data_IF_449684878855
#
_entry.id   IF_449684878855
#
_cell.length_a   1.000
_cell.length_b   1.000
_cell.length_c   1.000
_cell.angle_alpha   90.00
_cell.angle_beta   90.00
_cell.angle_gamma   90.00
#
_symmetry.space_group_name_H-M   'P 1'
#
loop_
_entity.id
_entity.type
_entity.pdbx_description
1 polymer ?
#
# COMPACT_ATOMS: atom_id res chain seq x y z
N UNK A 1 1.66 -38.77 27.57
CA UNK A 1 2.60 -37.34 27.97
C UNK A 1 2.79 -36.02 27.81
N UNK A 2 1.98 -35.48 26.77
CA UNK A 2 1.52 -34.24 26.34
C UNK A 2 0.89 -33.07 27.19
N UNK A 3 0.03 -33.62 27.92
CA UNK A 3 -1.31 -33.29 28.56
C UNK A 3 -0.25 -32.50 30.15
N UNK A 4 0.74 -32.96 30.89
CA UNK A 4 1.47 -32.73 31.62
C UNK A 4 1.80 -31.61 31.57
N UNK A 5 2.62 -31.03 30.29
CA UNK A 5 3.44 -29.72 30.34
C UNK A 5 2.10 -28.60 29.88
N UNK A 6 1.45 -28.64 29.19
CA UNK A 6 0.58 -27.49 29.36
C UNK A 6 -0.15 -27.26 30.82
N UNK A 7 -0.18 -27.58 31.67
CA UNK A 7 -0.45 -27.23 33.43
C UNK A 7 0.91 -26.21 33.87
N UNK A 8 1.80 -27.06 33.73
CA UNK A 8 2.74 -25.64 34.13
C UNK A 8 3.91 -24.72 33.59
N UNK A 9 3.17 -24.23 32.46
CA UNK A 9 3.57 -23.41 31.76
C UNK A 9 2.18 -21.88 32.28
N UNK A 10 0.86 -22.38 32.47
CA UNK A 10 0.06 -21.31 33.33
C UNK A 10 -0.04 -21.25 34.41
N UNK A 11 0.53 -21.91 35.46
CA UNK A 11 1.25 -22.10 36.69
C UNK A 11 2.34 -20.90 36.69
N UNK A 12 3.46 -20.93 35.75
CA UNK A 12 4.71 -20.07 35.84
C UNK A 12 4.28 -18.39 35.45
N UNK A 13 3.18 -18.18 34.68
CA UNK A 13 2.34 -17.07 34.34
C UNK A 13 1.88 -16.07 35.54
N UNK A 14 1.38 -16.64 36.53
CA UNK A 14 0.15 -16.45 37.52
C UNK A 14 1.20 -16.58 39.18
N UNK A 15 2.75 -16.54 39.34
CA UNK A 15 3.43 -16.70 39.98
C UNK A 15 3.80 -14.89 40.37
N UNK A 16 4.52 -14.43 38.92
CA UNK A 16 5.18 -13.18 38.73
C UNK A 16 4.20 -11.64 39.05
N UNK A 17 3.08 -11.74 39.75
CA UNK A 17 2.57 -10.62 39.72
C UNK A 17 2.66 -10.12 41.22
N UNK A 18 2.68 -10.74 41.99
CA UNK A 18 3.24 -9.89 43.65
C UNK A 18 4.98 -9.90 43.76
N UNK A 19 5.40 -8.40 44.56
CA UNK A 19 6.10 -7.94 44.75
C UNK A 19 6.56 -7.21 43.56
N UNK A 20 6.62 -5.86 43.87
CA UNK A 20 6.86 -4.78 44.59
C UNK A 20 6.01 -3.67 44.81
N UNK A 21 5.77 -3.10 45.89
CA UNK A 21 4.69 -2.04 46.40
C UNK A 21 5.55 -1.05 47.45
N UNK A 22 5.61 0.24 47.47
CA UNK A 22 6.13 0.98 48.38
C UNK A 22 7.99 1.61 47.85
N UNK A 23 8.61 2.72 47.99
CA UNK A 23 7.55 3.75 48.62
C UNK A 23 8.06 5.18 47.50
N UNK A 24 7.19 6.42 47.34
CA UNK A 24 7.61 7.45 46.80
C UNK A 24 6.39 8.31 46.56
N UNK A 25 6.13 9.53 47.58
CA UNK A 25 4.98 10.30 47.17
C UNK A 25 5.20 11.48 46.85
N UNK A 26 4.09 12.46 46.15
CA UNK A 26 4.37 14.02 46.33
C UNK A 26 4.48 14.35 44.34
N UNK A 27 3.47 14.54 43.61
CA UNK A 27 2.53 15.28 43.61
C UNK A 27 1.60 15.71 42.14
N UNK A 28 0.33 16.20 42.56
CA UNK A 28 -0.35 17.28 41.62
C UNK A 28 -0.81 16.78 40.36
N UNK A 29 -2.11 16.24 40.57
CA UNK A 29 -3.28 17.31 39.68
C UNK A 29 -2.91 17.92 38.18
N UNK A 30 -3.84 16.89 37.20
CA UNK A 30 -4.95 17.28 36.53
C UNK A 30 -5.92 16.40 36.26
N UNK A 31 -7.26 16.39 36.66
CA UNK A 31 -8.33 15.48 35.53
C UNK A 31 -8.31 16.05 34.46
N UNK A 32 -8.52 15.61 33.41
CA UNK A 32 -9.62 15.74 31.99
C UNK A 32 -10.28 14.76 32.04
N UNK A 33 -11.12 14.13 31.96
CA UNK A 33 -12.88 13.36 31.82
C UNK A 33 -13.07 14.12 30.68
N UNK A 34 -12.81 13.45 29.12
CA UNK A 34 -13.94 13.24 28.25
C UNK A 34 -13.71 12.35 27.41
N UNK A 35 -15.64 11.97 27.77
CA UNK A 35 -16.33 10.76 27.08
C UNK A 35 -15.74 10.68 25.24
N UNK A 36 -15.83 9.98 25.29
CA UNK A 36 -16.92 9.47 23.77
C UNK A 36 -17.92 10.39 22.70
N UNK A 37 -17.20 10.61 21.59
CA UNK A 37 -18.27 10.75 20.46
C UNK A 37 -17.64 9.44 18.96
N UNK A 38 -18.49 8.59 18.65
CA UNK A 38 -18.40 8.48 17.10
C UNK A 38 -18.73 9.49 16.38
N UNK A 39 -18.16 9.66 15.51
CA UNK A 39 -19.01 9.86 13.85
C UNK A 39 -17.94 10.81 13.05
N UNK A 40 -18.11 10.44 11.95
CA UNK A 40 -17.05 10.75 10.46
C UNK A 40 -17.02 12.10 10.45
N UNK A 41 -15.61 12.36 9.75
CA UNK A 41 -15.38 13.10 8.68
C UNK A 41 -13.59 13.46 8.43
N UNK A 42 -13.77 12.63 6.79
CA UNK A 42 -12.09 12.60 6.15
C UNK A 42 -12.34 14.61 5.77
N UNK A 43 -11.01 14.89 6.75
CA UNK A 43 -10.38 16.19 5.87
C UNK A 43 -8.88 16.31 6.63
N UNK A 44 -7.62 15.83 6.51
CA UNK A 44 -6.43 16.21 5.34
C UNK A 44 -6.03 17.66 7.07
N UNK A 45 -5.56 16.98 7.90
CA UNK A 45 -4.19 17.45 8.48
C UNK A 45 -3.04 16.66 8.63
N UNK A 46 -1.81 16.70 7.56
CA UNK A 46 -0.47 15.78 8.58
C UNK A 46 -0.18 15.83 9.63
N UNK A 47 -1.26 16.10 10.46
CA UNK A 47 -0.35 16.22 11.77
C UNK A 47 0.82 15.43 12.27
N UNK A 48 1.71 15.90 12.25
CA UNK A 48 3.18 15.97 12.86
C UNK A 48 3.09 15.06 14.37
N UNK A 49 2.58 13.86 14.13
CA UNK A 49 2.63 12.97 14.91
C UNK A 49 3.88 12.72 15.63
N UNK A 50 4.26 13.31 16.75
CA UNK A 50 5.66 13.52 17.73
C UNK A 50 5.73 12.12 17.87
N UNK A 51 6.51 11.56 17.38
CA UNK A 51 7.28 9.84 17.99
C UNK A 51 8.38 10.47 18.17
N UNK A 52 8.07 10.36 19.37
CA UNK A 52 9.53 10.59 20.59
C UNK A 52 10.47 9.64 19.93
N UNK A 53 12.13 9.98 19.94
CA UNK A 53 13.11 9.32 19.10
C UNK A 53 13.36 8.81 20.58
N UNK A 54 12.97 8.22 21.19
CA UNK A 54 13.55 7.43 22.33
C UNK A 54 12.65 6.36 22.67
N UNK A 55 12.12 4.92 21.62
CA UNK A 55 11.69 4.10 21.46
C UNK A 55 12.87 3.39 21.92
N UNK A 56 13.08 2.67 23.20
CA UNK A 56 13.80 1.52 23.43
C UNK A 56 13.58 0.26 22.61
N UNK A 57 14.94 -0.54 22.30
CA UNK A 57 14.27 -1.25 21.08
C UNK A 57 13.46 -2.25 21.14
N UNK A 58 13.38 -2.92 22.42
CA UNK A 58 12.30 -3.49 22.82
C UNK A 58 10.66 -2.86 22.16
N UNK A 59 10.39 -1.57 22.45
CA UNK A 59 9.38 -0.96 21.73
C UNK A 59 9.24 -1.00 20.15
N UNK A 60 10.19 -0.64 19.52
CA UNK A 60 10.82 -0.76 18.08
C UNK A 60 10.29 -2.30 17.88
N UNK A 61 10.64 -3.09 18.44
CA UNK A 61 10.17 -4.91 17.89
C UNK A 61 8.59 -5.04 17.76
N UNK A 62 7.67 -4.09 18.81
CA UNK A 62 6.24 -4.31 18.61
C UNK A 62 5.99 -2.94 17.24
N UNK A 63 6.34 -1.94 16.92
CA UNK A 63 5.52 -1.24 16.41
C UNK A 63 6.28 -2.28 15.27
N UNK A 64 7.51 -2.49 14.68
CA UNK A 64 7.66 -3.14 13.16
C UNK A 64 6.59 -4.30 13.22
N UNK A 65 6.68 -5.69 14.41
CA UNK A 65 5.48 -6.38 14.27
C UNK A 65 4.11 -6.09 14.06
N UNK A 66 3.39 -4.98 14.77
CA UNK A 66 2.49 -4.11 14.24
C UNK A 66 2.00 -3.85 12.80
N UNK A 67 2.90 -3.29 12.25
CA UNK A 67 3.18 -2.86 10.51
C UNK A 67 2.92 -3.97 9.98
N UNK A 68 3.70 -5.32 10.05
CA UNK A 68 3.69 -6.39 9.57
C UNK A 68 2.17 -6.99 9.94
N UNK A 69 2.02 -7.20 11.05
CA UNK A 69 0.32 -7.79 11.71
C UNK A 69 -0.67 -6.87 10.22
N UNK A 70 -0.64 -5.65 10.47
CA UNK A 70 -1.38 -5.01 9.40
C UNK A 70 -1.58 -5.24 8.43
N UNK A 71 -0.10 -4.99 7.63
CA UNK A 71 0.08 -5.38 6.24
C UNK A 71 -0.58 -6.65 5.89
N UNK A 72 -0.36 -8.05 6.63
CA UNK A 72 -1.15 -9.55 6.60
C UNK A 72 -2.39 -9.23 6.73
N UNK A 73 -3.22 -8.58 7.58
CA UNK A 73 -4.42 -8.18 7.66
C UNK A 73 -5.54 -7.76 6.59
N UNK A 74 -4.84 -6.90 5.82
CA UNK A 74 -5.28 -5.92 4.84
C UNK A 74 -5.41 -7.21 3.51
N UNK A 75 -6.48 -7.71 3.09
CA UNK A 75 -6.41 -9.01 2.05
C UNK A 75 -7.19 -8.01 0.58
N UNK A 76 -6.91 -6.58 0.63
CA UNK A 76 -7.75 -5.79 -0.48
C UNK A 76 -5.84 -5.68 -1.27
N UNK A 77 -5.24 -5.69 -2.36
CA UNK A 77 -3.99 -5.65 -2.60
C UNK A 77 -3.81 -4.36 -3.10
N UNK A 78 -4.61 -3.03 -3.51
CA UNK A 78 -3.94 -1.83 -3.52
C UNK A 78 -3.69 -1.65 -1.97
N UNK A 79 -4.92 -1.85 -1.51
CA UNK A 79 -4.91 -0.58 0.10
C UNK A 79 -3.63 -1.74 0.89
N UNK A 80 -3.14 -2.71 0.53
CA UNK A 80 -1.87 -3.45 0.78
C UNK A 80 -0.71 -2.72 0.92
N UNK A 81 -0.84 -2.44 -0.61
CA UNK A 81 0.46 -1.93 -1.56
C UNK A 81 0.74 -0.36 -0.80
N UNK A 82 -0.32 0.59 -0.72
CA UNK A 82 -0.34 1.48 -0.43
C UNK A 82 -0.18 1.60 1.22
N UNK A 83 -0.66 0.79 1.90
CA UNK A 83 -0.12 0.63 3.57
C UNK A 83 1.67 0.85 3.22
N UNK A 84 2.04 -0.39 2.52
CA UNK A 84 3.33 -0.48 2.62
C UNK A 84 4.41 0.64 1.95
N UNK A 85 3.83 1.51 1.36
CA UNK A 85 4.26 2.59 0.39
C UNK A 85 4.67 3.36 1.14
N UNK A 86 2.87 3.67 2.28
CA UNK A 86 3.26 4.66 3.78
C UNK A 86 4.50 4.41 4.58
N UNK A 87 4.65 2.99 5.22
CA UNK A 87 5.60 2.76 5.94
C UNK A 87 6.82 2.91 5.07
N UNK A 88 7.53 3.05 3.95
CA UNK A 88 8.56 3.53 3.17
C UNK A 88 8.97 4.48 3.68
N UNK A 89 7.38 5.55 3.51
CA UNK A 89 7.71 7.01 3.47
C UNK A 89 8.06 7.71 5.36
N UNK A 90 7.35 6.58 5.68
CA UNK A 90 7.60 6.99 7.22
C UNK A 90 9.19 6.47 7.91
N UNK A 91 9.86 5.62 7.22
CA UNK A 91 11.05 5.04 7.65
C UNK A 91 11.95 6.26 7.16
N UNK A 92 12.01 6.49 5.57
CA UNK A 92 12.31 7.96 4.96
C UNK A 92 12.70 9.31 5.97
N UNK A 93 11.47 9.62 6.35
CA UNK A 93 11.02 10.42 7.62
C UNK A 93 11.92 10.65 8.70
N UNK A 94 12.09 9.08 9.47
CA UNK A 94 13.31 8.13 10.32
C UNK A 94 14.24 9.37 9.81
N UNK A 95 14.77 8.37 8.59
CA UNK A 95 16.30 8.56 8.50
C UNK A 95 16.44 10.23 8.66
N UNK A 96 16.08 11.26 7.50
CA UNK A 96 15.92 12.46 7.63
C UNK A 96 16.07 13.06 9.16
N UNK A 97 15.09 12.39 10.68
CA UNK A 97 15.31 12.96 12.04
C UNK A 97 16.50 12.20 12.35
N UNK A 98 16.69 11.44 12.15
CA UNK A 98 18.30 10.65 12.22
C UNK A 98 19.49 11.60 11.94
N UNK A 99 19.10 11.82 10.87
CA UNK A 99 20.39 12.13 9.78
C UNK A 99 20.73 13.95 10.75
N UNK A 100 19.98 14.33 11.65
CA UNK A 100 20.09 15.90 12.34
C UNK A 100 20.85 15.50 13.52
N UNK A 101 20.88 14.30 14.11
CA UNK A 101 21.54 13.65 15.32
C UNK A 101 22.86 13.18 15.50
N UNK A 102 23.59 13.46 13.85
CA UNK A 102 25.04 13.06 13.62
C UNK A 102 25.57 12.12 13.94
N UNK A 103 24.52 10.68 14.24
CA UNK A 103 24.81 9.64 15.00
C UNK A 103 25.03 8.80 13.60
N UNK A 104 26.07 8.25 12.86
CA UNK A 104 26.60 7.69 11.62
C UNK A 104 25.78 5.96 11.90
N UNK A 105 26.32 5.36 12.98
CA UNK A 105 25.86 3.91 13.25
C UNK A 105 24.68 3.93 13.21
N UNK A 106 23.47 4.77 14.32
CA UNK A 106 22.16 5.43 13.93
C UNK A 106 21.74 5.25 12.32
N UNK A 107 22.17 6.49 11.64
CA UNK A 107 21.96 6.74 10.43
C UNK A 107 22.19 5.33 9.12
N UNK A 108 22.97 4.81 9.12
CA UNK A 108 23.22 3.15 8.28
C UNK A 108 22.00 2.29 9.04
N UNK A 109 22.01 2.01 10.05
CA UNK A 109 21.03 0.97 10.11
C UNK A 109 19.29 1.68 10.05
N UNK A 110 18.84 3.28 9.97
CA UNK A 110 18.20 3.58 9.76
C UNK A 110 17.73 3.42 7.90
N UNK A 111 19.13 3.88 7.14
CA UNK A 111 18.88 3.78 5.60
C UNK A 111 18.65 2.05 5.50
N UNK A 112 19.29 1.16 5.89
CA UNK A 112 18.53 -0.35 6.01
C UNK A 112 17.73 -1.05 6.13
N UNK A 113 16.84 -0.12 7.52
CA UNK A 113 15.12 -0.40 7.42
C UNK A 113 14.81 0.36 6.75
N UNK A 114 14.79 1.47 5.69
CA UNK A 114 14.33 2.00 5.02
C UNK A 114 14.30 1.60 3.31
N UNK A 115 15.34 1.02 3.25
CA UNK A 115 15.43 -0.26 1.93
C UNK A 115 14.93 -1.34 2.16
N UNK A 116 14.90 -1.70 3.40
CA UNK A 116 13.77 -3.20 2.90
C UNK A 116 12.64 -2.83 3.44
N UNK A 117 11.70 -1.91 4.33
CA UNK A 117 10.31 -1.44 3.94
C UNK A 117 10.65 -0.69 2.25
N UNK A 118 10.69 -0.13 1.57
CA UNK A 118 11.06 0.25 0.25
C UNK A 118 10.65 -0.93 -0.42
N UNK A 119 11.42 -2.04 -0.50
CA UNK A 119 11.95 -3.36 -1.50
C UNK A 119 10.58 -4.15 -0.71
N UNK A 120 10.07 -4.05 0.36
CA UNK A 120 8.67 -4.69 0.36
C UNK A 120 6.90 -4.15 -0.13
N UNK A 121 7.50 -2.66 -0.98
CA UNK A 121 6.14 -2.15 -1.05
C UNK A 121 6.45 -2.52 -2.73
N UNK A 122 7.70 -2.70 -3.07
CA UNK A 122 8.20 -2.62 -4.73
C UNK A 122 7.07 -4.21 -4.80
N UNK A 123 7.78 -5.10 -3.85
CA UNK A 123 7.04 -6.63 -4.01
C UNK A 123 5.66 -6.51 -4.38
N UNK A 124 5.21 -5.86 -3.35
CA UNK A 124 3.51 -5.60 -3.14
C UNK A 124 2.74 -4.32 -4.61
N UNK A 125 3.60 -3.74 -5.10
CA UNK A 125 3.38 -3.01 -5.85
C UNK A 125 3.45 -3.89 -7.16
N UNK A 126 4.45 -4.88 -7.23
CA UNK A 126 4.46 -5.81 -8.61
C UNK A 126 3.44 -6.85 -8.77
N UNK A 127 3.40 -7.05 -7.27
CA UNK A 127 1.95 -8.06 -7.03
C UNK A 127 0.70 -7.30 -7.79
N UNK A 128 0.46 -6.35 -7.74
CA UNK A 128 -0.58 -5.53 -7.71
C UNK A 128 -0.68 -5.66 -9.22
N UNK A 129 0.36 -5.30 -9.66
CA UNK A 129 0.24 -4.76 -11.35
C UNK A 129 0.27 -6.37 -12.38
N UNK A 130 0.98 -7.16 -11.73
CA UNK A 130 1.19 -8.49 -12.31
C UNK A 130 -0.50 -9.56 -12.05
N UNK A 131 -0.98 -9.32 -10.74
CA UNK A 131 -2.19 -10.33 -10.70
C UNK A 131 -3.53 -9.84 -10.46
N UNK A 132 -3.77 -8.40 -10.47
CA UNK A 132 -4.68 -7.65 -10.66
C UNK A 132 -4.40 -6.52 -11.48
N UNK A 133 -3.94 -6.69 -12.56
CA UNK A 133 -4.51 -5.55 -13.82
C UNK A 133 -5.46 -4.95 -14.07
N UNK A 134 -6.94 -5.69 -13.41
CA UNK A 134 -7.88 -4.70 -13.61
C UNK A 134 -8.64 -3.43 -12.60
N UNK A 135 -7.06 -3.61 -11.73
CA UNK A 135 -7.63 -2.06 -11.18
C UNK A 135 -6.33 -1.24 -11.63
N UNK A 136 -6.74 -0.96 -13.01
CA UNK A 136 -5.53 0.37 -13.54
C UNK A 136 -5.37 1.14 -13.37
N UNK A 137 -6.15 1.68 -12.34
CA UNK A 137 -6.34 2.80 -11.65
C UNK A 137 -5.26 3.28 -10.64
N UNK A 138 -5.86 2.27 -10.19
CA UNK A 138 -5.26 2.31 -8.20
C UNK A 138 -3.99 1.64 -8.61
N UNK A 139 -3.39 1.50 -9.70
CA UNK A 139 -2.05 1.12 -10.10
C UNK A 139 -1.11 2.14 -10.39
N UNK A 140 -2.03 3.49 -11.39
CA UNK A 140 -1.17 4.30 -11.92
C UNK A 140 -1.51 5.30 -11.00
N UNK A 141 -2.10 5.28 -9.50
CA UNK A 141 -2.42 6.17 -8.58
C UNK A 141 -0.92 5.50 -7.97
N UNK A 142 -0.57 4.33 -7.34
CA UNK A 142 -0.07 3.90 -6.66
C UNK A 142 1.95 4.16 -7.14
N UNK A 143 1.81 4.08 -8.47
CA UNK A 143 2.56 4.18 -8.94
C UNK A 143 3.78 5.80 -9.20
N UNK A 144 2.65 7.46 -9.51
CA UNK A 144 2.54 8.09 -9.19
C UNK A 144 3.08 8.69 -7.56
N UNK A 145 2.67 8.12 -6.85
CA UNK A 145 3.50 8.30 -5.45
C UNK A 145 4.45 7.67 -5.33
N UNK A 146 4.79 6.79 -5.29
CA UNK A 146 5.96 6.02 -5.81
C UNK A 146 7.35 6.90 -6.36
N UNK A 147 7.05 7.87 -7.69
CA UNK A 147 7.73 8.48 -8.37
C UNK A 147 7.82 9.52 -7.39
N UNK A 148 7.09 10.13 -7.01
CA UNK A 148 7.00 11.47 -6.39
C UNK A 148 8.15 11.26 -4.48
N UNK A 149 7.81 9.59 -4.19
CA UNK A 149 8.46 8.97 -3.40
C UNK A 149 9.70 9.77 -3.49
N UNK A 150 10.47 8.88 -4.54
CA UNK A 150 11.81 8.66 -5.13
C UNK A 150 12.34 10.31 -5.59
N UNK A 151 11.86 10.79 -5.99
CA UNK A 151 12.08 12.46 -5.91
C UNK A 151 12.62 13.23 -4.66
N UNK A 152 11.38 12.41 -4.01
CA UNK A 152 11.83 12.89 -2.48
C UNK A 152 12.74 12.31 -1.34
N UNK A 153 13.62 11.24 -1.90
CA UNK A 153 14.36 10.24 -1.21
C UNK A 153 15.68 10.77 -1.74
N UNK A 154 15.86 11.42 -3.13
CA UNK A 154 16.58 12.04 -3.38
C UNK A 154 17.24 13.13 -3.04
N UNK A 155 16.53 14.23 -2.91
CA UNK A 155 16.21 15.72 -2.03
C UNK A 155 16.80 15.69 -0.60
N UNK A 156 15.99 14.27 -0.14
CA UNK A 156 16.43 13.96 1.40
C UNK A 156 17.91 13.89 1.39
N UNK A 157 18.54 13.00 0.75
CA UNK A 157 19.87 12.42 0.55
C UNK A 157 20.68 13.78 0.48
N UNK A 158 20.35 14.23 -0.69
CA UNK A 158 21.58 15.61 -1.21
C UNK A 158 21.48 15.88 0.70
N UNK A 159 20.89 16.42 1.09
CA UNK A 159 20.09 17.22 2.35
C UNK A 159 21.21 16.92 3.44
N UNK A 160 21.34 14.98 3.29
CA UNK A 160 21.95 14.58 4.17
C UNK A 160 23.65 14.91 4.30
N UNK A 161 24.09 14.40 2.49
CA UNK A 161 24.94 14.37 2.35
C UNK A 161 25.83 15.96 2.82
N UNK A 162 24.88 16.74 2.61
CA UNK A 162 25.48 18.11 2.84
C UNK A 162 25.81 18.57 3.96
N UNK A 163 24.79 18.05 4.90
CA UNK A 163 24.57 18.29 6.34
C UNK A 163 26.07 17.64 6.99
N UNK A 164 26.18 16.33 6.27
CA UNK A 164 26.99 15.35 7.36
C UNK A 164 28.69 15.64 6.58
N UNK A 165 28.99 16.48 5.84
CA UNK A 165 30.18 16.85 5.10
C UNK A 165 30.83 17.73 5.89
N UNK A 166 30.38 18.16 6.90
CA UNK A 166 31.52 19.05 8.39
C UNK A 166 31.81 18.40 9.27
N UNK A 167 30.78 17.17 9.13
CA UNK A 167 30.63 16.39 10.74
C UNK A 167 31.33 15.36 10.69
N UNK A 168 31.22 14.43 9.94
CA UNK A 168 32.05 13.48 9.54
C UNK A 168 32.98 12.61 8.79
N UNK A 169 34.04 11.86 9.19
CA UNK A 169 35.37 11.61 8.64
C UNK A 169 34.89 11.50 7.14
N UNK A 170 36.18 12.01 6.62
CA UNK A 170 36.30 11.94 4.88
C UNK A 170 35.94 10.29 4.73
N UNK A 171 36.41 9.29 5.22
CA UNK A 171 35.96 7.83 5.25
C UNK A 171 34.45 7.43 5.37
N UNK A 172 33.70 8.04 6.12
CA UNK A 172 32.71 7.76 6.52
C UNK A 172 31.56 8.56 5.39
N UNK A 173 32.22 9.74 4.48
CA UNK A 173 31.11 10.21 3.96
C UNK A 173 31.64 9.41 2.84
N UNK A 174 32.52 8.86 2.33
CA UNK A 174 32.59 7.96 1.04
C UNK A 174 31.56 6.78 1.31
N UNK A 175 31.71 5.67 2.50
CA UNK A 175 31.16 5.02 3.00
C UNK A 175 29.55 5.76 2.61
N UNK A 176 28.76 6.13 3.33
CA UNK A 176 27.94 7.03 3.03
C UNK A 176 27.48 6.87 1.45
N UNK A 177 27.93 7.91 1.08
CA UNK A 177 28.14 7.88 -0.30
C UNK A 177 27.92 6.43 -1.21
N UNK A 178 28.13 5.61 -0.85
CA UNK A 178 28.63 4.55 -1.46
C UNK A 178 27.18 3.35 -1.29
N UNK A 179 26.60 3.56 0.24
CA UNK A 179 25.33 3.45 0.71
C UNK A 179 24.35 4.07 -0.32
N UNK A 180 24.52 5.22 -0.46
CA UNK A 180 23.51 5.68 -1.50
C UNK A 180 23.51 5.76 -2.58
N UNK A 181 24.33 5.08 -3.31
CA UNK A 181 24.70 5.32 -4.50
C UNK A 181 24.11 3.76 -4.64
N UNK A 182 24.29 3.06 -4.46
CA UNK A 182 23.75 1.75 -3.96
C UNK A 182 22.27 1.76 -3.98
N UNK A 183 21.94 2.85 -3.15
CA UNK A 183 20.30 2.95 -3.12
C UNK A 183 19.79 3.62 -4.36
N UNK A 184 20.23 4.62 -4.53
CA UNK A 184 19.94 4.53 -6.32
C UNK A 184 20.02 4.10 -7.37
N UNK A 185 20.90 2.95 -7.65
CA UNK A 185 21.29 2.21 -8.46
C UNK A 185 20.05 1.24 -8.66
N UNK A 186 19.78 0.86 -7.39
CA UNK A 186 18.65 0.12 -7.34
C UNK A 186 17.21 0.58 -7.41
N UNK A 187 17.01 1.79 -7.33
CA UNK A 187 15.76 3.07 -7.47
C UNK A 187 15.74 3.23 -9.34
N UNK A 188 17.03 3.30 -9.76
CA UNK A 188 16.94 3.23 -11.36
C UNK A 188 16.73 2.00 -12.02
N UNK A 189 17.21 0.90 -11.79
CA UNK A 189 16.61 -0.34 -12.16
C UNK A 189 15.24 -0.13 -12.01
N UNK A 190 14.70 -0.37 -10.62
CA UNK A 190 13.60 -0.45 -10.48
C UNK A 190 12.29 0.50 -11.64
N UNK A 191 12.94 1.77 -11.87
CA UNK A 191 12.26 2.56 -12.80
C UNK A 191 11.96 2.16 -14.31
N UNK A 192 13.25 1.75 -14.79
CA UNK A 192 13.37 0.73 -15.83
C UNK A 192 12.60 -0.51 -15.73
N UNK A 193 12.58 -1.48 -14.67
CA UNK A 193 11.56 -2.16 -14.81
C UNK A 193 10.19 -2.17 -14.54
N UNK A 194 9.25 -0.62 -14.17
CA UNK A 194 8.24 -0.15 -14.12
C UNK A 194 8.07 0.43 -15.97
N UNK A 195 9.02 0.75 -16.29
CA UNK A 195 8.61 1.16 -18.05
C UNK A 195 8.37 0.15 -18.43
N UNK A 196 9.06 -1.09 -18.38
CA UNK A 196 8.47 -2.59 -19.27
C UNK A 196 6.97 -2.62 -18.80
N UNK A 197 6.80 -2.74 -17.39
CA UNK A 197 5.75 -3.38 -16.78
C UNK A 197 4.55 -2.40 -17.78
N UNK A 198 4.86 -1.16 -17.43
CA UNK A 198 4.10 0.04 -18.08
C UNK A 198 3.57 -0.28 -18.99
N UNK A 199 4.37 -0.52 -20.42
CA UNK A 199 4.21 -0.89 -21.53
C UNK A 199 3.62 -2.29 -21.66
N UNK A 200 3.70 -2.95 -20.91
CA UNK A 200 2.50 -4.16 -20.69
C UNK A 200 1.32 -3.99 -20.65
N UNK A 201 1.03 -3.43 -19.32
CA UNK A 201 -0.17 -2.47 -18.83
C UNK A 201 -0.95 -2.12 -20.15
N UNK A 202 -0.40 -1.30 -20.45
CA UNK A 202 -1.01 -0.27 -21.45
C UNK A 202 -1.17 -0.96 -22.73
N UNK A 203 -0.80 -2.32 -23.15
CA UNK A 203 -1.35 -3.27 -24.39
C UNK A 203 -2.20 -4.13 -23.70
N UNK A 204 -1.87 -4.97 -22.73
CA UNK A 204 -3.50 -5.61 -21.84
C UNK A 204 -4.92 -4.39 -22.14
N UNK A 205 -4.43 -3.07 -21.91
CA UNK A 205 -5.93 -2.44 -21.55
C UNK A 205 -6.00 -1.84 -23.35
N UNK A 206 -5.48 -1.46 -24.03
CA UNK A 206 -6.13 -1.65 -25.40
C UNK A 206 -6.89 -2.87 -25.80
N UNK A 207 -5.92 -3.98 -25.75
CA UNK A 207 -6.25 -5.44 -26.08
C UNK A 207 -8.05 -5.73 -25.53
N UNK A 208 -8.15 -5.34 -24.19
CA UNK A 208 -9.34 -5.25 -23.34
C UNK A 208 -10.84 -3.96 -24.30
N UNK A 209 -10.19 -2.97 -24.29
CA UNK A 209 -10.85 -2.48 -25.28
C UNK A 209 -11.47 -2.43 -26.55
N UNK A 210 -10.73 -2.95 -27.17
CA UNK A 210 -10.81 -3.75 -28.35
C UNK A 210 -11.99 -4.82 -28.29
N UNK A 211 -11.55 -5.27 -27.34
CA UNK A 211 -12.76 -6.45 -27.09
C UNK A 211 -13.84 -6.27 -26.67
N UNK A 212 -13.80 -5.26 -25.53
CA UNK A 212 -15.73 -4.71 -25.18
C UNK A 212 -16.25 -3.69 -26.49
N UNK A 213 -15.83 -2.87 -27.33
CA UNK A 213 -15.66 -2.51 -28.36
C UNK A 213 -16.71 -3.61 -29.75
N UNK A 214 -15.73 -4.67 -29.91
CA UNK A 214 -16.18 -5.39 -30.62
C UNK A 214 -17.55 -6.48 -30.11
N UNK A 215 -17.43 -6.53 -28.73
CA UNK A 215 -18.57 -7.44 -27.95
C UNK A 215 -19.67 -6.16 -27.98
N UNK A 216 -19.83 -5.13 -28.05
CA UNK A 216 -20.82 -4.13 -28.15
C UNK A 216 -21.42 -4.10 -29.67
N UNK A 217 -20.76 -4.01 -30.76
CA UNK A 217 -20.87 -4.23 -31.88
C UNK A 217 -21.61 -5.45 -31.75
N UNK A 218 -21.07 -6.71 -31.54
CA UNK A 218 -21.28 -7.98 -32.01
C UNK A 218 -23.25 -7.79 -30.97
N UNK A 219 -23.08 -7.59 -29.76
CA UNK A 219 -24.57 -7.26 -28.89
C UNK A 219 -25.91 -6.47 -30.03
N UNK A 220 -25.13 -5.68 -30.15
CA UNK A 220 -26.23 -4.03 -31.19
C UNK A 220 -26.32 -5.44 -32.28
N UNK A 221 -25.80 -6.05 -33.07
CA UNK A 221 -26.06 -6.33 -34.40
C UNK A 221 -26.41 -8.01 -34.41
N UNK A 222 -26.54 -8.44 -32.92
CA UNK A 222 -27.75 -9.39 -32.48
C UNK A 222 -29.17 -8.65 -32.35
N UNK A 223 -29.02 -7.63 -31.83
CA UNK A 223 -30.23 -6.92 -31.33
C UNK A 223 -30.85 -6.36 -33.03
N UNK A 224 -30.30 -6.28 -33.53
CA UNK A 224 -30.81 -5.67 -34.84
C UNK A 224 -31.25 -7.29 -35.61
N UNK A 225 -31.13 -8.05 -35.61
CA UNK A 225 -31.26 -9.75 -36.33
C UNK A 225 -32.27 -9.70 -35.54
N UNK A 226 -32.54 -10.04 -34.51
CA UNK A 226 -33.74 -9.93 -32.99
C UNK A 226 -35.17 -9.43 -33.85
N UNK A 227 -34.82 -8.00 -33.60
CA UNK A 227 -35.38 -6.93 -34.12
C UNK A 227 -35.84 -7.12 -35.81
N UNK A 228 -35.26 -7.51 -36.67
CA UNK A 228 -35.73 -7.99 -37.94
C UNK A 228 -36.66 -9.49 -37.82
N UNK A 229 -35.93 -10.59 -37.13
CA UNK A 229 -36.99 -11.45 -37.14
C UNK A 229 -38.17 -11.23 -36.59
N UNK A 230 -38.32 -10.59 -35.29
CA UNK A 230 -39.59 -9.86 -34.69
C UNK A 230 -40.69 -9.45 -35.96
N UNK A 231 -39.91 -8.23 -36.51
CA UNK A 231 -40.65 -7.98 -37.52
C UNK A 231 -41.38 -9.24 -38.70
N UNK A 232 -40.84 -9.82 -38.97
CA UNK A 232 -40.80 -11.04 -40.29
C UNK A 232 -42.00 -12.00 -39.59
N UNK A 233 -42.05 -12.02 -37.96
CA UNK A 233 -42.84 -12.99 -37.45
C UNK A 233 -44.31 -12.40 -37.26
N UNK A 234 -44.22 -10.96 -36.88
CA UNK A 234 -45.70 -10.55 -36.89
C UNK A 234 -45.90 -10.22 -38.33
N UNK A 235 -45.54 -9.92 -39.17
CA UNK A 235 -46.08 -9.72 -40.93
C UNK A 235 -46.69 -10.78 -41.33
N UNK A 236 -45.96 -12.15 -40.73
CA UNK A 236 -46.37 -14.03 -41.51
C UNK A 236 -47.81 -13.97 -40.47
N UNK A 237 -47.84 -13.87 -38.82
CA UNK A 237 -48.62 -13.41 -38.45
C UNK A 237 -50.39 -12.60 -38.95
N UNK A 238 -50.10 -11.53 -38.91
CA UNK A 238 -51.04 -10.63 -40.10
C UNK A 238 -51.42 -11.53 -40.77
N UNK A 239 -50.47 -11.67 -42.62
CA UNK A 239 -51.30 -12.52 -43.67
C UNK A 239 -51.76 -13.34 -43.02
N UNK A 240 -51.27 -14.32 -41.95
CA UNK A 240 -52.16 -15.54 -41.37
C UNK A 240 -53.61 -15.03 -41.16
N UNK A 241 -54.22 -14.37 -40.17
CA UNK A 241 -55.00 -13.68 -39.89
C UNK A 241 -55.74 -13.55 -40.91
N UNK A 242 -55.57 -12.47 -41.83
CA UNK A 242 -56.12 -12.04 -42.95
C UNK A 242 -56.80 -13.28 -43.77
N UNK A 243 -55.81 -13.88 -44.41
CA UNK A 243 -56.31 -15.36 -44.80
C UNK A 243 -57.54 -16.24 -44.19
N UNK A 244 -57.15 -16.20 -43.17
CA UNK A 244 -58.36 -16.94 -42.26
C UNK A 244 -59.47 -16.01 -42.68
N UNK A 245 -59.79 -14.92 -42.66
CA UNK A 245 -60.73 -14.06 -42.34
C UNK A 245 -61.43 -13.97 -43.77
N UNK A 246 -60.44 -14.27 -44.94
CA UNK A 246 -60.98 -14.28 -46.08
C UNK A 246 -61.58 -15.62 -46.51
N UNK A 247 -61.27 -17.01 -45.93
CA UNK A 247 -61.67 -18.04 -46.09
C UNK A 247 -62.86 -18.25 -45.28
N UNK A 248 -63.31 -17.33 -44.45
CA UNK A 248 -64.77 -17.22 -43.56
C UNK A 248 -65.92 -16.49 -44.08
N UNK A 249 -65.42 -15.75 -45.53
CA UNK A 249 -66.81 -15.00 -45.80
C UNK A 249 -66.90 -15.36 -47.63
N UNK A 250 -66.16 -16.56 -47.63
CA UNK A 250 -66.66 -17.51 -48.66
C UNK A 250 -67.78 -18.59 -48.17
#
# INVERSE_FOLDING_TARGET
>A
MKKILFGFVITLLLVCSFAIAEEGVVTDNTEKVIAVSENESLTESVDEVALDAQADESLGFFYNLGQNLKLALIRNKEKRAELALRIANEKMAQVNKISKLNDPIKLEKALARQEKAQAKADKLIEKLETEDAKNVEAIERIRNKTQEQTAKVSEIKTRILERQKDKMTPEQITHLEEVFAKIEAKAQERMEKKLEVKKQIKEKLQERNETKTGLKEQIQKNKDEINATKAQIQERKQVKVEQKEQMQTQ
#
